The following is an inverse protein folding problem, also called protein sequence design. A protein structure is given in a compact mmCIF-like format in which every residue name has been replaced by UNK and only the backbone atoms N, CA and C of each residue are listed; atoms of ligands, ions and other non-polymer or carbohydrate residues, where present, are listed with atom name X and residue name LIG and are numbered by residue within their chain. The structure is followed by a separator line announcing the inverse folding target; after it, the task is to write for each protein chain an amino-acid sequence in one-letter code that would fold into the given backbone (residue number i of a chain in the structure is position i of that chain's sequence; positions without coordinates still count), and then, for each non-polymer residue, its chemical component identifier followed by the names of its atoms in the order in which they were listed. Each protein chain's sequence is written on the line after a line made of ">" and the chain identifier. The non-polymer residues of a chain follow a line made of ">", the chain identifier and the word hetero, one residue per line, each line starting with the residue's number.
data_IF_065557488245
#
_entry.id   IF_065557488245
#
_cell.length_a   1.000
_cell.length_b   1.000
_cell.length_c   1.000
_cell.angle_alpha   90.00
_cell.angle_beta   90.00
_cell.angle_gamma   90.00
#
_symmetry.space_group_name_H-M   'P 1'
#
loop_
_entity.id
_entity.type
_entity.pdbx_description
1 polymer ?
#
# COMPACT_ATOMS: atom_id res chain seq x y z
N UNK A 1 -3.47 73.58 -17.29
CA UNK A 1 -5.21 73.39 -17.29
C UNK A 1 -4.94 72.57 -18.32
N UNK A 2 -4.52 71.28 -18.19
CA UNK A 2 -5.35 69.83 -19.05
C UNK A 2 -5.01 68.66 -18.71
N UNK A 3 -6.25 68.15 -18.21
CA UNK A 3 -6.90 67.24 -17.44
C UNK A 3 -6.66 65.80 -17.94
N UNK A 4 -6.48 65.08 -17.88
CA UNK A 4 -6.00 63.43 -18.89
C UNK A 4 -6.48 62.22 -17.93
N UNK A 5 -7.41 61.88 -17.78
CA UNK A 5 -7.60 60.62 -17.22
C UNK A 5 -7.06 59.48 -17.99
N UNK A 6 -6.50 58.55 -17.17
CA UNK A 6 -5.93 57.36 -17.76
C UNK A 6 -6.15 56.36 -17.28
N UNK A 7 -7.14 55.38 -17.05
CA UNK A 7 -7.98 54.65 -16.52
C UNK A 7 -6.82 53.11 -15.88
N UNK A 8 -6.22 52.58 -15.19
CA UNK A 8 -5.53 51.64 -14.63
C UNK A 8 -6.73 50.08 -14.25
N UNK A 9 -6.08 48.91 -14.94
CA UNK A 9 -7.14 47.91 -14.88
C UNK A 9 -7.26 47.26 -13.59
N UNK A 10 -8.75 46.82 -13.01
CA UNK A 10 -9.00 45.61 -12.30
C UNK A 10 -8.06 44.60 -12.03
N UNK A 11 -7.43 44.23 -10.86
CA UNK A 11 -6.59 43.43 -10.48
C UNK A 11 -7.81 42.32 -10.50
N UNK A 12 -7.78 41.44 -11.37
CA UNK A 12 -8.16 39.94 -11.22
C UNK A 12 -7.25 39.31 -10.16
N UNK A 13 -7.41 39.18 -9.03
CA UNK A 13 -7.10 38.50 -8.15
C UNK A 13 -7.31 37.07 -7.96
N UNK A 14 -7.14 36.04 -9.40
CA UNK A 14 -7.44 34.59 -9.37
C UNK A 14 -7.12 34.08 -7.66
N UNK A 15 -8.28 33.69 -7.21
CA UNK A 15 -8.21 32.77 -6.55
C UNK A 15 -7.95 31.08 -7.09
N UNK A 16 -6.41 31.12 -6.84
CA UNK A 16 -6.03 29.58 -7.83
C UNK A 16 -6.90 28.75 -6.20
N UNK A 17 -8.17 28.25 -6.12
CA UNK A 17 -8.96 27.21 -5.36
C UNK A 17 -7.97 25.66 -5.74
N UNK A 18 -7.06 25.72 -4.77
CA UNK A 18 -6.08 24.58 -4.42
C UNK A 18 -7.25 23.76 -4.06
N UNK A 19 -8.07 22.79 -4.83
CA UNK A 19 -8.49 21.22 -4.61
C UNK A 19 -7.75 20.53 -3.97
N UNK A 20 -7.24 20.70 -2.84
CA UNK A 20 -7.08 19.52 -2.28
C UNK A 20 -8.06 17.96 -2.25
N UNK A 21 -7.51 17.24 -3.99
CA UNK A 21 -8.00 15.91 -4.21
C UNK A 21 -7.27 15.04 -3.19
N UNK A 22 -7.72 14.88 -1.45
CA UNK A 22 -7.03 13.49 -1.15
C UNK A 22 -6.89 12.73 -2.29
N UNK A 23 -5.25 12.40 -3.31
CA UNK A 23 -5.30 11.16 -3.70
C UNK A 23 -5.19 10.27 -2.62
N UNK A 24 -6.01 8.93 -2.44
CA UNK A 24 -5.93 7.52 -2.18
C UNK A 24 -4.78 7.11 -2.52
N UNK A 25 -3.89 6.56 -1.52
CA UNK A 25 -2.57 6.19 -1.78
C UNK A 25 -2.28 4.31 -1.76
N UNK A 26 -1.79 3.54 -2.75
CA UNK A 26 -1.56 1.90 -2.32
C UNK A 26 -0.92 2.45 -0.59
N UNK A 27 -1.03 1.56 0.17
CA UNK A 27 -0.60 1.77 1.26
C UNK A 27 -0.72 0.05 2.02
N UNK A 28 0.00 -0.19 3.11
CA UNK A 28 -0.40 -1.09 4.56
C UNK A 28 -1.06 -0.71 5.30
N UNK A 29 -2.22 -1.62 4.84
CA UNK A 29 -3.40 -0.77 6.23
C UNK A 29 -3.29 -1.41 7.50
N UNK A 30 -2.91 -2.70 7.79
CA UNK A 30 -2.60 -3.26 8.97
C UNK A 30 -1.88 -4.37 8.75
N UNK A 31 -1.17 -4.76 9.89
CA UNK A 31 0.28 -5.39 9.97
C UNK A 31 0.41 -6.02 11.36
N UNK A 32 -0.19 -7.12 11.85
CA UNK A 32 -0.09 -8.04 12.69
C UNK A 32 1.15 -9.21 12.56
N UNK A 33 1.61 -9.22 14.16
CA UNK A 33 2.67 -10.54 14.58
C UNK A 33 2.21 -11.34 15.48
N UNK A 34 2.12 -12.79 14.93
CA UNK A 34 1.79 -13.87 16.23
C UNK A 34 2.69 -15.03 16.21
N UNK A 35 2.69 -15.64 17.16
CA UNK A 35 3.80 -17.08 16.97
C UNK A 35 2.90 -18.36 16.21
N UNK A 36 3.61 -18.83 15.66
CA UNK A 36 3.40 -20.16 14.92
C UNK A 36 4.54 -20.67 15.82
N UNK A 37 4.08 -22.02 16.74
CA UNK A 37 5.30 -22.71 17.49
C UNK A 37 5.94 -23.96 16.22
N UNK A 38 7.04 -24.69 16.37
CA UNK A 38 7.77 -25.56 15.80
C UNK A 38 7.81 -24.86 14.25
N UNK A 39 7.80 -24.00 13.73
CA UNK A 39 8.48 -23.81 12.32
C UNK A 39 9.29 -23.37 12.06
N UNK A 40 10.14 -23.87 11.29
CA UNK A 40 11.49 -23.49 10.76
C UNK A 40 11.59 -22.87 9.44
N UNK A 41 10.03 -21.50 9.10
CA UNK A 41 10.08 -20.90 8.51
C UNK A 41 9.75 -19.83 9.15
N UNK A 42 9.42 -18.70 8.45
CA UNK A 42 8.58 -17.63 9.05
C UNK A 42 7.62 -17.33 7.90
N UNK A 43 6.24 -17.25 8.37
CA UNK A 43 5.09 -17.51 7.33
C UNK A 43 4.26 -16.16 7.30
N UNK A 44 4.08 -15.59 6.32
CA UNK A 44 3.14 -14.27 6.19
C UNK A 44 1.90 -14.50 5.36
N UNK A 45 0.70 -14.72 5.68
CA UNK A 45 -0.58 -13.98 5.20
C UNK A 45 -0.71 -12.52 5.01
N UNK A 46 -1.87 -12.74 3.94
CA UNK A 46 -1.41 -11.15 3.15
C UNK A 46 -2.89 -11.18 2.97
N UNK A 47 -3.86 -10.38 2.43
CA UNK A 47 -4.89 -10.06 1.92
C UNK A 47 -4.81 -8.66 0.83
N UNK A 48 -5.12 -8.35 -0.04
CA UNK A 48 -4.97 -7.65 -1.10
C UNK A 48 -6.65 -7.07 -1.45
N UNK A 49 -6.66 -5.78 -1.09
CA UNK A 49 -7.95 -5.17 -1.43
C UNK A 49 -7.86 -3.95 -2.26
N UNK A 50 -9.14 -3.19 -2.62
CA UNK A 50 -9.22 -2.18 -3.11
C UNK A 50 -10.71 -1.54 -2.15
N UNK A 51 -10.07 0.17 -2.17
CA UNK A 51 -11.33 0.49 -1.25
C UNK A 51 -12.26 1.48 -2.06
N UNK A 52 -13.55 1.06 -1.84
CA UNK A 52 -14.31 1.68 -2.80
C UNK A 52 -15.41 2.96 -1.97
N UNK A 53 -14.81 4.53 -1.97
CA UNK A 53 -15.45 4.91 -1.53
C UNK A 53 -17.14 5.33 -2.35
N UNK A 54 -18.36 4.89 -1.79
CA UNK A 54 -19.55 4.74 -2.14
C UNK A 54 -19.93 5.86 -1.83
N UNK A 55 -21.23 7.15 -2.50
CA UNK A 55 -21.52 7.87 -2.09
C UNK A 55 -22.69 7.73 -1.00
N UNK A 56 -22.20 8.33 0.34
CA UNK A 56 -23.70 7.94 1.36
C UNK A 56 -22.83 7.09 2.49
N UNK A 57 -21.55 7.27 3.09
CA UNK A 57 -20.81 6.60 4.30
C UNK A 57 -20.43 5.67 4.62
N UNK A 58 -20.03 4.47 3.63
CA UNK A 58 -19.78 3.45 3.89
C UNK A 58 -18.75 3.28 2.62
N UNK A 59 -17.45 3.45 3.38
CA UNK A 59 -16.43 2.12 2.54
C UNK A 59 -16.44 1.07 2.49
N UNK A 60 -16.05 0.53 0.81
CA UNK A 60 -16.13 -1.04 0.96
C UNK A 60 -14.92 -1.26 0.64
N UNK A 61 -14.25 -2.47 1.34
CA UNK A 61 -13.11 -3.53 1.09
C UNK A 61 -13.37 -4.09 0.08
N UNK A 62 -12.86 -4.39 -1.50
CA UNK A 62 -13.18 -5.14 -2.37
C UNK A 62 -11.96 -6.16 -2.45
N UNK A 63 -11.85 -7.28 -2.06
CA UNK A 63 -10.67 -8.10 -2.36
C UNK A 63 -10.28 -8.68 -4.09
N UNK A 64 -9.03 -8.59 -4.52
CA UNK A 64 -8.00 -8.33 -5.84
C UNK A 64 -7.82 -9.20 -5.85
N UNK A 65 -8.27 -10.26 -6.56
CA UNK A 65 -7.71 -11.50 -7.24
C UNK A 65 -6.36 -11.22 -8.08
N UNK A 66 -5.39 -11.81 -8.05
CA UNK A 66 -4.81 -12.04 -8.89
C UNK A 66 -3.42 -10.81 -9.19
N UNK A 67 -3.66 -9.86 -8.35
CA UNK A 67 -2.50 -9.49 -7.94
C UNK A 67 -0.93 -10.39 -7.60
N UNK A 68 -0.29 -9.72 -8.39
CA UNK A 68 0.98 -10.21 -8.42
C UNK A 68 2.12 -9.52 -7.33
N UNK A 69 2.76 -10.62 -6.52
CA UNK A 69 3.38 -10.45 -5.25
C UNK A 69 5.04 -11.71 -5.30
N UNK A 70 5.92 -10.22 -5.85
CA UNK A 70 7.47 -10.69 -5.98
C UNK A 70 8.54 -10.89 -4.94
N UNK A 71 8.96 -11.51 -4.31
CA UNK A 71 9.89 -11.12 -3.18
C UNK A 71 11.59 -10.58 -3.90
N UNK A 72 11.80 -9.63 -3.51
CA UNK A 72 13.32 -9.38 -4.34
C UNK A 72 14.36 -10.27 -3.95
N UNK A 73 15.33 -10.53 -4.98
CA UNK A 73 16.06 -11.54 -5.01
C UNK A 73 15.83 -12.78 -5.38
N UNK A 74 14.57 -13.32 -5.45
CA UNK A 74 13.86 -14.10 -5.66
C UNK A 74 13.04 -14.20 -7.26
N UNK A 75 13.31 -15.20 -8.38
CA UNK A 75 12.40 -15.25 -9.62
C UNK A 75 11.25 -15.73 -9.17
N UNK A 76 10.64 -16.19 -8.26
CA UNK A 76 9.57 -16.65 -7.81
C UNK A 76 8.35 -15.49 -7.52
N UNK A 77 7.52 -15.76 -7.99
CA UNK A 77 6.15 -14.45 -7.76
C UNK A 77 5.18 -15.60 -7.62
N UNK A 78 4.36 -15.01 -6.74
CA UNK A 78 2.98 -15.57 -6.22
C UNK A 78 1.91 -14.98 -6.70
N UNK A 79 0.59 -15.18 -7.11
CA UNK A 79 -0.68 -14.57 -6.92
C UNK A 79 -2.08 -14.75 -5.97
N UNK A 80 -1.89 -13.37 -5.56
CA UNK A 80 -3.32 -13.26 -4.74
C UNK A 80 -4.98 -14.49 -5.60
N UNK A 81 -5.15 -14.61 -4.45
CA UNK A 81 -6.50 -15.48 -4.86
C UNK A 81 -7.84 -15.24 -4.93
N UNK A 82 -9.06 -15.26 -5.80
CA UNK A 82 -10.11 -15.39 -5.78
C UNK A 82 -10.62 -14.11 -4.28
N UNK A 83 -9.87 -14.41 -3.15
CA UNK A 83 -10.30 -13.39 -2.03
C UNK A 83 -9.29 -12.49 -1.56
N UNK A 84 -8.47 -12.35 -2.62
CA UNK A 84 -7.24 -11.48 -2.40
C UNK A 84 -6.15 -11.68 -1.25
N UNK A 85 -6.18 -13.51 -0.99
CA UNK A 85 -5.12 -13.42 0.10
C UNK A 85 -3.91 -14.46 -0.90
N UNK A 86 -3.00 -14.19 -0.12
CA UNK A 86 -1.67 -14.52 -0.51
C UNK A 86 -1.11 -14.86 0.77
N UNK A 87 0.21 -15.99 0.29
CA UNK A 87 0.70 -16.76 1.20
C UNK A 87 2.30 -16.91 0.97
N UNK A 88 3.16 -16.36 2.06
CA UNK A 88 4.69 -16.03 1.62
C UNK A 88 5.21 -17.14 2.74
N UNK A 89 6.26 -17.70 2.19
CA UNK A 89 6.76 -18.46 3.15
C UNK A 89 8.72 -18.51 3.18
N UNK A 90 9.24 -17.63 4.22
CA UNK A 90 9.96 -17.01 4.39
C UNK A 90 11.67 -17.68 5.25
N UNK A 91 12.51 -17.55 4.54
CA UNK A 91 13.74 -18.13 5.31
C UNK A 91 14.19 -16.53 6.45
N UNK A 92 14.56 -17.57 7.16
CA UNK A 92 15.06 -17.23 8.70
C UNK A 92 16.27 -16.11 8.87
N UNK A 93 16.04 -15.07 9.37
CA UNK A 93 17.09 -13.95 10.23
C UNK A 93 17.46 -13.14 8.84
N UNK A 94 16.56 -12.86 7.86
CA UNK A 94 16.58 -12.14 6.78
C UNK A 94 15.40 -11.27 6.79
N UNK A 95 15.87 -9.97 5.74
CA UNK A 95 14.80 -8.79 5.65
C UNK A 95 14.81 -9.42 4.44
N UNK A 96 13.02 -9.82 4.01
CA UNK A 96 12.51 -9.48 2.99
C UNK A 96 11.49 -8.73 2.28
N UNK A 97 11.93 -7.35 1.26
CA UNK A 97 11.10 -6.99 0.31
C UNK A 97 10.49 -7.32 -0.26
N UNK A 98 9.36 -6.76 -0.53
CA UNK A 98 8.45 -7.56 -1.59
C UNK A 98 7.92 -6.53 -2.49
N UNK A 99 7.22 -6.80 -3.61
CA UNK A 99 6.51 -5.86 -4.31
C UNK A 99 5.55 -6.35 -4.78
N UNK A 100 4.01 -5.79 -4.57
CA UNK A 100 3.14 -5.69 -5.23
C UNK A 100 2.56 -5.36 -6.07
N UNK A 101 1.74 -5.94 -7.56
CA UNK A 101 1.14 -5.41 -8.44
C UNK A 101 0.27 -5.65 -9.14
N UNK A 102 -0.53 -5.07 -9.58
CA UNK A 102 -1.72 -5.44 -10.08
C UNK A 102 -1.76 -4.14 -11.45
N UNK A 103 -2.07 -4.85 -12.59
CA UNK A 103 -2.34 -3.65 -13.09
C UNK A 103 -3.59 -2.89 -13.58
N UNK A 104 -3.07 -1.44 -13.63
CA UNK A 104 -4.18 -0.34 -13.45
C UNK A 104 -4.19 0.31 -11.82
N UNK A 105 -3.23 -0.34 -11.08
CA UNK A 105 -2.96 -0.14 -9.43
C UNK A 105 -1.77 0.53 -9.56
N UNK A 106 -1.51 1.58 -8.48
CA UNK A 106 -0.07 1.98 -7.99
C UNK A 106 0.71 0.99 -7.29
N UNK A 107 1.61 0.32 -7.93
CA UNK A 107 2.51 -0.70 -7.17
C UNK A 107 3.08 0.00 -6.00
N UNK A 108 3.32 -1.08 -4.98
CA UNK A 108 3.43 -0.91 -3.80
C UNK A 108 4.64 -2.01 -3.23
N UNK A 109 6.21 -1.04 -3.03
CA UNK A 109 6.95 -2.41 -2.18
C UNK A 109 6.78 -1.74 -0.62
N UNK A 110 6.74 -3.19 -0.20
CA UNK A 110 6.89 -3.53 1.33
C UNK A 110 8.47 -3.73 1.84
N UNK A 111 8.69 -3.51 2.61
CA UNK A 111 9.82 -3.14 3.10
C UNK A 111 9.83 -3.68 4.46
N UNK A 112 11.23 -4.25 5.49
CA UNK A 112 11.22 -4.12 6.51
C UNK A 112 10.73 -5.33 7.17
N UNK A 113 10.11 -5.86 6.60
CA UNK A 113 9.47 -7.48 7.10
C UNK A 113 11.37 -8.30 7.27
N UNK A 114 11.00 -8.53 8.66
CA UNK A 114 12.41 -9.66 9.19
C UNK A 114 11.76 -10.50 9.67
N UNK A 115 12.08 -11.79 9.05
CA UNK A 115 11.36 -13.17 9.12
C UNK A 115 12.43 -14.12 10.70
N UNK A 116 11.53 -13.97 11.77
CA UNK A 116 11.95 -14.37 12.90
C UNK A 116 11.67 -15.67 12.90
N UNK A 117 12.58 -16.79 13.73
CA UNK A 117 11.60 -18.14 13.80
C UNK A 117 10.44 -18.28 15.10
N UNK A 118 9.01 -19.33 14.39
CA UNK A 118 8.10 -18.96 15.22
C UNK A 118 7.18 -18.27 14.51
N UNK A 119 7.72 -17.05 13.82
CA UNK A 119 6.68 -15.99 13.18
C UNK A 119 5.59 -16.45 12.27
N UNK A 120 4.75 -16.07 12.51
CA UNK A 120 3.64 -16.07 12.07
C UNK A 120 3.06 -14.31 11.76
N UNK A 121 3.02 -13.61 10.56
CA UNK A 121 2.61 -12.16 10.59
C UNK A 121 1.92 -12.35 9.35
N UNK A 122 0.55 -11.20 10.07
CA UNK A 122 -0.35 -11.10 8.79
C UNK A 122 -0.58 -9.49 8.42
N UNK A 123 -0.87 -9.02 7.13
CA UNK A 123 -0.65 -8.06 6.42
C UNK A 123 -2.32 -7.81 5.42
N UNK A 124 -2.68 -6.61 6.03
CA UNK A 124 -3.87 -6.23 4.74
C UNK A 124 -3.12 -4.99 4.14
N UNK A 125 -3.53 -5.13 3.05
CA UNK A 125 -3.21 -3.87 1.72
C UNK A 125 -4.22 -3.34 0.69
N UNK A 126 -4.11 -1.96 0.73
CA UNK A 126 -4.75 -1.61 0.29
C UNK A 126 -4.21 -1.27 -1.09
N UNK A 127 -4.36 -1.93 -2.36
CA UNK A 127 -4.24 -1.09 -3.81
C UNK A 127 -5.45 0.15 -3.97
N UNK A 128 -4.13 1.16 -4.62
CA UNK A 128 -5.34 2.46 -5.32
C UNK A 128 -4.99 2.13 -6.46
N UNK A 129 -6.06 2.70 -7.94
CA UNK A 129 -6.14 2.90 -9.05
C UNK A 129 -4.59 3.95 -9.20
N UNK A 130 -3.83 3.95 -10.63
CA UNK A 130 -2.63 4.70 -10.84
C UNK A 130 -1.65 3.74 -11.25
N UNK A 131 -0.65 4.71 -11.56
CA UNK A 131 0.38 4.05 -11.80
C UNK A 131 2.32 4.67 -10.98
N UNK A 132 1.62 5.32 -10.06
CA UNK A 132 2.31 5.95 -9.39
C UNK A 132 3.38 4.99 -8.10
N UNK A 133 4.04 4.49 -8.20
CA UNK A 133 5.21 3.61 -7.29
C UNK A 133 4.88 3.98 -5.95
N UNK A 134 4.66 2.99 -5.15
CA UNK A 134 4.71 3.13 -3.31
C UNK A 134 5.82 2.31 -2.27
N UNK A 135 5.81 3.14 -1.46
CA UNK A 135 6.59 2.56 -0.88
C UNK A 135 6.09 2.33 0.58
N UNK A 136 5.87 1.19 1.34
CA UNK A 136 5.47 0.84 2.69
C UNK A 136 6.16 0.01 3.64
N UNK A 137 6.35 0.88 4.93
CA UNK A 137 7.48 0.14 5.82
C UNK A 137 6.69 -0.67 6.66
N UNK A 138 6.62 -2.02 7.01
CA UNK A 138 6.77 -2.42 8.26
C UNK A 138 7.39 -2.49 9.25
N UNK A 139 7.19 -2.92 10.24
CA UNK A 139 8.19 -2.68 11.49
C UNK A 139 8.45 -4.66 11.90
N UNK A 140 9.67 -4.69 12.59
CA UNK A 140 10.14 -6.10 12.86
C UNK A 140 9.15 -6.61 14.03
N UNK A 141 8.74 -8.07 13.51
CA UNK A 141 8.31 -8.70 15.08
C UNK A 141 9.04 -8.67 15.38
N UNK A 142 8.92 -7.98 16.71
CA UNK A 142 9.23 -8.58 18.29
C UNK A 142 8.48 -9.53 18.92
N UNK A 143 9.09 -10.39 18.86
CA UNK A 143 8.01 -11.37 19.33
C UNK A 143 9.11 -11.71 21.04
N UNK A 144 8.65 -11.36 22.37
CA UNK A 144 8.77 -11.14 23.46
C UNK A 144 8.70 -12.72 23.66
N UNK A 145 9.87 -13.51 24.11
CA UNK A 145 9.92 -14.68 24.54
C UNK A 145 10.19 -14.54 26.73
#
# INVERSE_FOLDING_TARGET
>A
MMLNRMLLPCLFIGTIFSSCASEHESRIDTFNCGTEPDTAIAILHGRVVEQKMLSGNKDTLLPLQGVVISLEGKHDTIAADASGAFTLYLDLKETHPFTIMKNGYQPLTVNGFFAEKETLAEISIILEKGMTARTGMVTMCKIAY
#
